data_IF_529900322205
#
_entry.id   IF_529900322205
#
_cell.length_a   1.000
_cell.length_b   1.000
_cell.length_c   1.000
_cell.angle_alpha   90.00
_cell.angle_beta   90.00
_cell.angle_gamma   90.00
#
_symmetry.space_group_name_H-M   'P 1'
#
loop_
_entity.id
_entity.type
_entity.pdbx_description
1 polymer ?
#
# COMPACT_ATOMS: atom_id res chain seq x y z
N UNK A 1 -15.88 30.97 -4.51
CA UNK A 1 -15.56 31.32 -3.22
C UNK A 1 -14.53 29.50 -3.03
N UNK A 2 -12.99 29.87 -3.60
CA UNK A 2 -12.67 28.82 -3.28
C UNK A 2 -12.08 28.40 -1.96
N UNK A 3 -12.15 27.36 -1.17
CA UNK A 3 -11.54 26.72 0.15
C UNK A 3 -10.17 26.73 -0.17
N UNK A 4 -10.06 27.66 0.97
CA UNK A 4 -8.00 27.74 1.34
C UNK A 4 -7.13 26.22 1.16
N UNK A 5 -6.33 26.26 0.68
CA UNK A 5 -5.79 24.93 0.14
C UNK A 5 -5.07 24.46 1.51
N UNK A 6 -4.76 25.45 2.69
CA UNK A 6 -4.62 25.13 3.89
C UNK A 6 -5.61 24.68 4.88
N UNK A 7 -7.07 25.17 4.23
CA UNK A 7 -8.09 24.34 4.88
C UNK A 7 -8.65 22.99 4.36
N UNK A 8 -7.99 22.75 2.92
CA UNK A 8 -8.73 21.73 2.19
C UNK A 8 -7.29 20.58 2.82
N UNK A 9 -6.00 20.92 3.03
CA UNK A 9 -5.04 20.63 3.24
C UNK A 9 -5.82 19.44 4.79
N UNK A 10 -5.48 20.38 5.49
CA UNK A 10 -6.47 19.98 7.32
C UNK A 10 -7.14 19.07 6.99
N UNK A 11 -8.43 19.56 6.40
CA UNK A 11 -9.03 18.57 6.32
C UNK A 11 -9.13 16.92 5.78
N UNK A 12 -8.47 17.13 4.99
CA UNK A 12 -8.01 15.96 4.52
C UNK A 12 -7.27 15.03 5.14
N UNK A 13 -6.23 15.76 6.17
CA UNK A 13 -4.84 14.99 7.12
C UNK A 13 -5.78 14.56 8.39
N UNK A 14 -6.37 14.58 8.50
CA UNK A 14 -7.94 15.05 9.86
C UNK A 14 -8.38 13.51 9.28
N UNK A 15 -9.11 13.59 8.19
CA UNK A 15 -9.96 12.53 7.97
C UNK A 15 -9.10 11.12 7.70
N UNK A 16 -7.73 11.65 6.61
CA UNK A 16 -6.56 10.37 7.17
C UNK A 16 -6.68 9.65 7.75
N UNK A 17 -5.88 10.84 9.32
CA UNK A 17 -5.47 9.91 10.59
C UNK A 17 -6.55 9.31 10.78
N UNK A 18 -7.77 10.14 11.42
CA UNK A 18 -8.85 9.20 11.59
C UNK A 18 -9.63 7.85 11.06
N UNK A 19 -9.27 7.58 9.61
CA UNK A 19 -8.72 6.42 8.94
C UNK A 19 -7.82 5.63 9.35
N UNK A 20 -6.63 6.26 9.64
CA UNK A 20 -5.32 5.03 10.01
C UNK A 20 -5.51 5.16 11.50
N UNK A 21 -6.80 5.19 12.16
CA UNK A 21 -7.01 4.60 13.63
C UNK A 21 -7.83 3.40 13.31
N UNK A 22 -9.02 3.79 13.07
CA UNK A 22 -10.05 2.65 12.57
C UNK A 22 -9.75 1.63 11.93
N UNK A 23 -9.30 1.66 10.43
CA UNK A 23 -9.41 1.13 9.57
C UNK A 23 -8.23 -0.16 10.24
N UNK A 24 -7.09 -0.02 11.14
CA UNK A 24 -6.21 -1.35 10.79
C UNK A 24 -6.93 -2.21 12.14
N UNK A 25 -7.34 -1.53 13.00
CA UNK A 25 -8.11 -2.35 14.17
C UNK A 25 -9.37 -3.34 13.49
N UNK A 26 -9.95 -2.75 12.75
CA UNK A 26 -11.22 -3.15 11.86
C UNK A 26 -10.57 -4.66 11.25
N UNK A 27 -9.31 -4.29 10.58
CA UNK A 27 -8.15 -5.23 9.98
C UNK A 27 -8.07 -6.45 10.59
N UNK A 28 -7.85 -5.87 11.94
CA UNK A 28 -7.47 -7.35 13.23
C UNK A 28 -7.62 -8.55 12.70
N UNK A 29 -9.00 -8.89 12.62
CA UNK A 29 -10.06 -9.67 12.35
C UNK A 29 -9.49 -11.14 11.70
N UNK A 30 -9.32 -10.17 9.94
CA UNK A 30 -8.56 -10.54 8.67
C UNK A 30 -7.56 -11.36 8.58
N UNK A 31 -6.91 -12.41 7.75
CA UNK A 31 -6.02 -12.90 7.64
C UNK A 31 -4.78 -11.94 6.99
N UNK A 32 -3.70 -12.16 7.66
CA UNK A 32 -2.56 -10.64 6.96
C UNK A 32 -2.73 -10.84 5.53
N UNK A 33 -2.35 -11.90 5.07
CA UNK A 33 -2.50 -12.17 3.56
C UNK A 33 -3.55 -12.39 2.53
N UNK A 34 -4.78 -12.11 3.37
CA UNK A 34 -5.94 -12.03 2.76
C UNK A 34 -6.24 -10.50 2.26
N UNK A 35 -6.13 -9.50 3.54
CA UNK A 35 -5.73 -8.38 3.86
C UNK A 35 -4.90 -7.66 3.11
N UNK A 36 -3.61 -8.01 2.85
CA UNK A 36 -2.70 -7.29 2.36
C UNK A 36 -3.38 -7.82 0.56
N UNK A 37 -3.92 -8.40 -0.01
CA UNK A 37 -4.17 -9.07 -1.53
C UNK A 37 -5.38 -7.88 -1.56
N UNK A 38 -6.47 -8.14 -0.56
CA UNK A 38 -7.13 -7.15 -1.30
C UNK A 38 -7.05 -5.45 -1.36
N UNK A 39 -6.23 -5.14 -0.17
CA UNK A 39 -5.32 -3.77 -0.22
C UNK A 39 -5.30 -4.06 -1.19
N UNK A 40 -4.41 -4.33 -2.07
CA UNK A 40 -3.80 -4.37 -2.95
C UNK A 40 -4.28 -3.89 -4.28
N UNK A 41 -5.08 -4.76 -4.58
CA UNK A 41 -6.25 -4.81 -5.59
C UNK A 41 -7.31 -3.62 -5.74
N UNK A 42 -7.48 -3.41 -4.47
CA UNK A 42 -8.38 -2.31 -4.12
C UNK A 42 -7.56 -0.51 -4.17
N UNK A 43 -5.99 -0.90 -4.16
CA UNK A 43 -4.94 0.37 -4.35
C UNK A 43 -5.23 0.60 -5.95
N UNK A 44 -5.13 -1.05 -6.79
CA UNK A 44 -4.92 -0.66 -8.14
C UNK A 44 -6.14 -0.19 -8.97
N UNK A 45 -7.81 -0.80 -8.54
CA UNK A 45 -8.40 -0.34 -8.91
C UNK A 45 -8.89 1.58 -9.15
N UNK A 46 -8.86 1.54 -7.26
CA UNK A 46 -8.72 3.20 -7.44
C UNK A 46 -7.53 4.17 -7.99
N UNK A 47 -6.37 3.64 -8.23
CA UNK A 47 -5.30 4.39 -9.20
C UNK A 47 -5.63 3.87 -10.36
N UNK A 48 -6.54 3.46 -10.75
CA UNK A 48 -6.90 2.42 -12.05
C UNK A 48 -7.59 3.76 -12.64
N UNK A 49 -8.64 4.33 -11.82
CA UNK A 49 -9.18 5.18 -12.01
C UNK A 49 -9.06 6.65 -11.88
N UNK A 50 -8.38 6.68 -10.91
CA UNK A 50 -7.86 8.11 -10.78
C UNK A 50 -6.92 8.65 -12.32
N UNK A 51 -6.05 7.54 -12.80
CA UNK A 51 -5.46 7.43 -13.84
C UNK A 51 -5.99 7.95 -15.00
N UNK A 52 -7.21 7.32 -15.29
CA UNK A 52 -8.30 7.51 -16.83
C UNK A 52 -9.07 8.84 -16.28
N UNK A 53 -8.99 9.15 -15.25
CA UNK A 53 -9.77 10.60 -14.93
C UNK A 53 -8.66 11.78 -15.41
N UNK A 54 -7.39 11.67 -14.83
CA UNK A 54 -6.29 12.28 -16.02
C UNK A 54 -6.02 12.14 -16.87
N UNK A 55 -6.44 11.32 -17.65
CA UNK A 55 -6.00 10.91 -19.11
C UNK A 55 -6.81 10.84 -20.10
N UNK A 56 -8.10 11.32 -19.39
CA UNK A 56 -9.18 11.40 -20.17
C UNK A 56 -10.26 12.57 -20.11
N UNK A 57 -9.88 13.54 -20.70
CA UNK A 57 -10.36 15.01 -20.72
C UNK A 57 -11.75 15.18 -20.71
N UNK A 58 -12.58 14.03 -21.51
CA UNK A 58 -14.29 14.12 -21.06
C UNK A 58 -14.43 13.75 -19.56
N UNK A 59 -13.64 13.19 -18.75
CA UNK A 59 -13.75 12.80 -17.38
C UNK A 59 -13.83 13.81 -16.04
N UNK A 60 -13.29 14.70 -16.98
CA UNK A 60 -12.90 16.36 -16.05
C UNK A 60 -13.97 16.92 -15.31
N UNK A 61 -15.06 16.77 -16.16
CA UNK A 61 -16.36 17.42 -15.51
C UNK A 61 -17.02 16.25 -14.13
N UNK A 62 -16.44 15.03 -14.27
CA UNK A 62 -16.82 14.18 -12.87
C UNK A 62 -15.74 14.62 -11.67
N UNK A 63 -15.83 15.16 -11.12
CA UNK A 63 -14.73 15.76 -9.66
C UNK A 63 -15.34 14.79 -8.64
N UNK A 64 -16.48 14.32 -8.38
CA UNK A 64 -16.95 13.23 -7.55
C UNK A 64 -16.08 12.33 -7.98
N UNK A 65 -16.09 11.80 -9.16
CA UNK A 65 -14.90 10.28 -9.23
C UNK A 65 -13.71 10.22 -8.70
N UNK A 66 -13.14 11.83 -9.16
CA UNK A 66 -11.82 11.88 -8.67
C UNK A 66 -11.66 12.11 -6.54
N UNK A 67 -12.87 12.58 -6.15
CA UNK A 67 -13.19 12.36 -4.79
C UNK A 67 -13.01 10.53 -4.32
N UNK A 68 -14.12 10.24 -4.72
CA UNK A 68 -14.36 9.05 -4.50
C UNK A 68 -13.39 8.00 -4.67
N UNK A 69 -12.45 8.15 -5.73
CA UNK A 69 -10.92 7.00 -5.92
C UNK A 69 -9.86 7.51 -5.20
N UNK A 70 -9.87 9.07 -4.37
CA UNK A 70 -9.04 9.10 -3.53
C UNK A 70 -9.15 8.86 -1.96
N UNK A 71 -10.79 8.77 -1.52
CA UNK A 71 -11.21 8.27 -0.43
C UNK A 71 -10.99 6.39 -0.47
N UNK A 72 -11.22 6.17 -1.51
CA UNK A 72 -11.40 4.06 -1.62
C UNK A 72 -9.79 4.10 -1.76
N UNK A 73 -8.99 5.35 -2.67
CA UNK A 73 -7.55 4.52 -1.87
C UNK A 73 -6.91 4.78 -0.47
N UNK A 74 -7.17 5.51 -0.34
CA UNK A 74 -7.02 6.30 1.34
C UNK A 74 -7.50 5.20 2.51
N UNK A 75 -8.80 4.02 2.34
CA UNK A 75 -8.99 3.44 2.94
C UNK A 75 -8.43 2.32 2.65
N UNK A 76 -8.08 1.48 1.80
CA UNK A 76 -7.51 0.47 1.31
C UNK A 76 -6.37 0.29 1.29
N UNK A 77 -5.40 1.76 1.37
CA UNK A 77 -3.91 1.97 1.98
C UNK A 77 -3.97 1.65 3.18
N UNK A 78 -4.59 2.30 4.34
CA UNK A 78 -4.70 1.91 5.66
C UNK A 78 -4.98 0.90 6.43
N UNK A 79 -6.24 0.23 4.93
CA UNK A 79 -6.24 -1.42 5.57
C UNK A 79 -5.18 -2.13 5.99
N UNK A 80 -3.83 -2.40 4.72
CA UNK A 80 -3.33 -3.38 4.67
C UNK A 80 -1.74 -2.78 3.97
N UNK A 81 -1.96 -2.07 2.95
CA UNK A 81 -0.79 -1.24 2.27
C UNK A 81 -0.10 -0.62 3.01
N UNK A 82 -0.13 0.02 3.86
CA UNK A 82 0.24 0.58 4.59
C UNK A 82 1.24 -0.10 6.22
N UNK A 83 0.50 -0.55 6.60
CA UNK A 83 1.27 -1.29 8.14
C UNK A 83 1.54 -2.79 7.88
N UNK A 84 0.64 -3.42 7.13
CA UNK A 84 1.38 -4.77 7.24
C UNK A 84 2.38 -5.14 5.95
N UNK A 85 2.82 -4.22 5.56
CA UNK A 85 4.77 -4.65 4.60
C UNK A 85 5.62 -4.18 5.95
N UNK A 86 5.50 -3.41 6.43
CA UNK A 86 6.06 -3.82 7.69
C UNK A 86 6.28 -4.39 9.01
N UNK A 87 5.04 -4.78 9.29
CA UNK A 87 5.01 -6.04 10.44
C UNK A 87 5.94 -7.17 9.74
N UNK A 88 5.57 -7.45 7.84
CA UNK A 88 5.31 -8.66 7.53
C UNK A 88 7.18 -8.95 7.48
N UNK A 89 7.93 -7.57 7.37
CA UNK A 89 9.09 -7.28 7.39
C UNK A 89 9.87 -7.89 8.49
N UNK A 90 9.31 -7.69 9.49
CA UNK A 90 9.46 -7.91 10.93
C UNK A 90 9.18 -9.24 11.45
N UNK A 91 8.95 -9.70 10.87
CA UNK A 91 8.41 -11.37 10.45
C UNK A 91 9.30 -12.57 9.79
N UNK A 92 9.46 -11.86 8.74
CA UNK A 92 10.81 -12.90 7.68
C UNK A 92 11.75 -12.93 8.45
N UNK A 93 12.29 -11.78 8.90
CA UNK A 93 14.11 -12.08 9.25
C UNK A 93 14.00 -12.60 10.67
N UNK A 94 14.65 -13.81 10.68
CA UNK A 94 14.93 -14.33 11.89
C UNK A 94 16.05 -13.03 12.72
N UNK A 95 15.42 -13.43 14.54
CA UNK A 95 16.04 -12.56 15.13
C UNK A 95 17.50 -12.22 15.80
N UNK A 96 18.01 -13.07 15.06
CA UNK A 96 19.99 -12.88 14.74
C UNK A 96 19.82 -11.66 13.51
N UNK A 97 19.33 -11.86 12.78
CA UNK A 97 19.85 -10.57 11.52
C UNK A 97 18.35 -10.25 11.57
N UNK A 98 17.74 -9.80 12.07
CA UNK A 98 16.23 -8.90 12.13
C UNK A 98 16.97 -7.57 12.22
N UNK A 99 17.93 -6.80 12.74
CA UNK A 99 18.24 -5.08 12.48
C UNK A 99 18.83 -5.09 11.83
N UNK A 100 19.91 -6.19 11.12
CA UNK A 100 20.46 -6.06 9.45
C UNK A 100 19.38 -6.35 8.38
N UNK A 101 18.81 -6.85 8.27
CA UNK A 101 17.63 -7.35 7.66
C UNK A 101 16.94 -6.37 7.45
N UNK A 102 15.88 -5.67 8.27
CA UNK A 102 15.23 -4.62 8.24
C UNK A 102 15.78 -3.19 8.19
N UNK A 103 17.07 -2.85 8.62
CA UNK A 103 17.67 -1.89 7.76
C UNK A 103 18.06 -1.63 6.55
N UNK A 104 18.89 -2.85 5.88
CA UNK A 104 19.06 -2.91 4.37
C UNK A 104 17.59 -2.27 3.62
N UNK A 105 16.49 -2.98 4.28
CA UNK A 105 15.32 -2.93 3.33
C UNK A 105 14.65 -1.65 3.58
N UNK A 106 14.92 -0.94 4.58
CA UNK A 106 14.37 0.15 4.86
C UNK A 106 15.47 1.34 4.18
N UNK A 107 16.94 1.57 4.15
CA UNK A 107 17.37 1.90 3.16
C UNK A 107 17.35 1.31 1.62
N UNK A 108 17.01 0.83 0.97
CA UNK A 108 16.70 0.39 -0.02
C UNK A 108 15.20 1.34 -0.64
N UNK A 109 14.37 0.78 0.19
CA UNK A 109 12.95 1.25 0.37
C UNK A 109 12.98 3.20 -0.22
N UNK A 110 13.81 3.99 1.03
CA UNK A 110 14.04 5.07 1.08
C UNK A 110 15.07 5.59 -0.38
N UNK A 111 15.94 5.07 -0.56
CA UNK A 111 16.37 5.22 -2.15
C UNK A 111 15.63 5.59 -2.74
N UNK A 112 14.57 3.92 -3.06
CA UNK A 112 13.11 4.13 -3.78
C UNK A 112 12.53 5.37 -4.31
N UNK A 113 12.22 5.48 -3.07
CA UNK A 113 11.25 6.63 -2.56
C UNK A 113 11.86 7.92 -3.20
N UNK A 114 13.28 8.59 -2.98
CA UNK A 114 13.82 9.65 -3.17
C UNK A 114 13.87 9.55 -4.73
N UNK A 115 14.18 8.65 -5.79
CA UNK A 115 14.08 8.81 -6.97
C UNK A 115 13.04 8.99 -7.29
N UNK A 116 11.96 8.49 -6.81
CA UNK A 116 10.78 8.94 -7.13
C UNK A 116 9.86 10.21 -6.98
N UNK A 117 10.63 10.70 -5.70
CA UNK A 117 10.29 11.75 -5.48
C UNK A 117 11.19 12.86 -6.50
N UNK A 118 11.87 12.70 -6.46
CA UNK A 118 12.86 13.30 -7.95
C UNK A 118 12.52 13.28 -9.31
N UNK A 119 11.65 12.11 -9.61
CA UNK A 119 10.90 11.90 -10.76
C UNK A 119 9.34 12.86 -10.71
N UNK A 120 8.88 12.96 -9.64
CA UNK A 120 7.72 13.61 -9.50
C UNK A 120 7.37 14.79 -10.48
N UNK A 121 8.02 15.47 -10.28
CA UNK A 121 7.65 16.79 -11.50
C UNK A 121 8.09 16.69 -12.60
N UNK A 122 8.87 15.25 -13.37
CA UNK A 122 9.08 15.02 -14.40
C UNK A 122 8.15 14.80 -15.18
N UNK A 123 7.01 13.91 -14.80
CA UNK A 123 5.96 13.08 -14.94
C UNK A 123 4.72 13.48 -15.23
N UNK A 124 3.80 13.22 -15.95
CA UNK A 124 2.57 14.03 -15.95
C UNK A 124 1.49 13.01 -14.79
N UNK A 125 0.68 13.92 -13.79
CA UNK A 125 0.59 12.87 -12.75
C UNK A 125 -0.67 11.42 -13.46
N UNK A 126 -1.32 11.64 -14.58
CA UNK A 126 -1.80 10.40 -15.36
C UNK A 126 -1.24 9.42 -15.97
N UNK A 127 0.19 10.02 -15.93
CA UNK A 127 1.13 8.39 -15.92
C UNK A 127 1.72 8.03 -14.74
N UNK A 128 2.00 9.33 -13.54
CA UNK A 128 2.34 8.47 -12.65
C UNK A 128 0.91 7.71 -11.75
N UNK A 129 -0.45 7.83 -12.13
CA UNK A 129 -1.35 6.48 -11.88
C UNK A 129 -0.94 5.38 -12.17
N UNK A 130 -0.68 5.53 -13.59
CA UNK A 130 -0.75 4.22 -14.35
C UNK A 130 0.06 3.16 -14.11
N UNK A 131 1.29 3.96 -13.71
CA UNK A 131 2.48 3.40 -13.28
C UNK A 131 2.08 2.90 -12.01
N UNK A 132 1.91 3.47 -11.00
CA UNK A 132 1.50 3.17 -9.64
C UNK A 132 0.31 1.90 -9.99
N UNK A 133 -1.01 1.66 -10.55
CA UNK A 133 -1.21 0.98 -10.88
C UNK A 133 -1.16 -0.62 -11.31
N UNK A 134 -0.21 -0.22 -12.11
CA UNK A 134 0.52 -1.38 -13.09
C UNK A 134 1.37 -2.05 -11.56
N UNK A 135 2.34 -1.23 -10.88
CA UNK A 135 3.10 -1.64 -9.87
C UNK A 135 2.28 -2.30 -9.05
N UNK A 136 1.16 -2.16 -8.51
CA UNK A 136 0.32 -2.52 -7.42
C UNK A 136 -0.02 -4.13 -8.08
N UNK A 137 -0.53 -3.69 -9.53
CA UNK A 137 -0.77 -5.38 -9.82
C UNK A 137 0.44 -6.44 -10.02
N UNK A 138 1.34 -5.91 -10.02
CA UNK A 138 2.59 -6.70 -10.27
C UNK A 138 2.65 -7.55 -8.63
N UNK A 139 2.47 -6.40 -7.47
CA UNK A 139 2.58 -6.34 -6.20
C UNK A 139 1.37 -7.53 -5.90
N UNK A 140 0.58 -7.64 -6.71
CA UNK A 140 -0.80 -8.80 -6.18
C UNK A 140 -0.57 -10.04 -6.60
N UNK A 141 0.57 -10.19 -8.07
CA UNK A 141 0.74 -11.15 -8.15
C UNK A 141 1.64 -11.78 -7.64
N UNK A 142 2.58 -11.23 -7.22
CA UNK A 142 3.68 -11.11 -5.92
C UNK A 142 3.20 -11.78 -4.52
N UNK A 143 2.37 -11.27 -3.93
CA UNK A 143 1.58 -11.50 -2.83
C UNK A 143 0.87 -12.96 -3.19
N UNK A 144 0.43 -12.90 -4.32
CA UNK A 144 -0.47 -14.32 -4.34
C UNK A 144 0.53 -15.47 -4.19
N UNK A 145 2.05 -15.23 -5.33
CA UNK A 145 2.73 -16.40 -5.21
C UNK A 145 3.98 -16.66 -4.00
N UNK A 146 4.58 -15.75 -3.71
CA UNK A 146 5.60 -15.54 -2.53
C UNK A 146 5.43 -15.21 -1.19
N UNK A 147 4.02 -14.37 -1.56
CA UNK A 147 3.85 -14.05 0.29
C UNK A 147 2.56 -15.33 1.28
N UNK A 148 3.73 -15.76 2.58
CA UNK A 148 3.23 -16.84 3.14
C UNK A 148 2.06 -15.72 3.95
N UNK A 149 0.96 -17.24 4.02
CA UNK A 149 0.04 -16.50 5.49
C UNK A 149 1.16 -16.67 6.70
N UNK A 150 1.15 -15.90 7.83
CA UNK A 150 1.82 -15.26 8.76
C UNK A 150 0.56 -15.16 10.29
N UNK A 151 -0.71 -15.42 9.88
CA UNK A 151 -1.39 -15.02 10.95
C UNK A 151 -1.58 -16.33 11.82
N UNK A 152 -1.13 -16.44 13.01
CA UNK A 152 -1.17 -17.61 14.06
C UNK A 152 -0.49 -18.44 14.09
N UNK A 153 0.53 -17.96 13.07
CA UNK A 153 1.79 -19.11 13.13
C UNK A 153 2.71 -18.79 14.36
N UNK A 154 3.71 -19.49 14.52
CA UNK A 154 5.00 -19.02 15.48
C UNK A 154 6.08 -18.34 14.31
N UNK A 155 6.85 -17.60 14.91
CA UNK A 155 8.67 -17.14 14.40
C UNK A 155 9.16 -18.05 13.50
N UNK A 156 9.19 -19.39 14.30
CA UNK A 156 9.97 -20.67 14.06
C UNK A 156 8.76 -21.57 13.04
N UNK A 157 7.65 -21.50 13.31
CA UNK A 157 7.13 -21.94 12.03
C UNK A 157 7.25 -21.13 10.79
N UNK A 158 7.02 -19.61 10.77
CA UNK A 158 7.28 -19.41 9.25
C UNK A 158 9.14 -19.68 8.75
N UNK A 159 9.97 -19.13 9.83
CA UNK A 159 11.30 -19.91 9.71
C UNK A 159 11.48 -20.88 8.72
N UNK A 160 10.92 -22.34 9.52
CA UNK A 160 10.78 -23.76 8.86
C UNK A 160 10.38 -23.73 7.69
N UNK A 161 8.68 -22.88 7.07
CA UNK A 161 8.96 -22.70 5.89
C UNK A 161 9.40 -22.48 4.55
N UNK A 162 9.71 -20.67 5.12
CA UNK A 162 11.06 -20.54 4.41
C UNK A 162 12.16 -21.19 4.29
N UNK A 163 12.75 -21.97 4.96
CA UNK A 163 13.78 -23.12 4.90
C UNK A 163 13.29 -24.57 3.92
N UNK A 164 12.25 -24.28 3.27
CA UNK A 164 12.03 -26.03 2.66
C UNK A 164 11.80 -27.08 3.52
N UNK A 165 11.64 -26.71 4.87
CA UNK A 165 11.20 -27.92 5.68
C UNK A 165 9.59 -28.21 5.96
N UNK A 166 9.31 -28.49 4.99
CA UNK A 166 7.44 -29.22 4.71
C UNK A 166 7.54 -29.68 5.94
N UNK A 167 6.58 -29.23 7.24
CA UNK A 167 5.69 -29.17 8.46
C UNK A 167 4.80 -30.45 7.80
N UNK A 168 5.40 -31.65 7.81
CA UNK A 168 4.52 -33.46 7.72
C UNK A 168 3.45 -33.34 9.01
#
# INVERSE_FOLDING_TARGET
MAIDSDVCSIIVSAFQTATCLIVPIASTKFNRKTLLYISCIGISFSTGLMSLYFNVQTLHNYQWLALLSLISYVIFYNCGAGPLPWVILGELYPAKVKSIGTSTSNCIYWIVQFVLSYLFDEIDLGIWFSIFCISCLITVAFIWKFVLETKGKTLQEIQRTLEGKHVS
#
